data_IF_124989389657
#
_entry.id   IF_124989389657
#
_cell.length_a   1.000
_cell.length_b   1.000
_cell.length_c   1.000
_cell.angle_alpha   90.00
_cell.angle_beta   90.00
_cell.angle_gamma   90.00
#
_symmetry.space_group_name_H-M   'P 1'
#
loop_
_entity.id
_entity.type
_entity.pdbx_description
1 polymer ?
#
# COMPACT_ATOMS: atom_id res chain seq x y z
N UNK A 1 -4.27 12.21 -2.39
CA UNK A 1 -3.55 11.04 -2.89
C UNK A 1 -2.61 11.45 -3.92
N UNK A 2 -1.15 10.57 -3.43
CA UNK A 2 -0.02 11.02 -4.66
C UNK A 2 -0.08 10.55 -6.02
N UNK A 3 0.06 11.90 -6.56
CA UNK A 3 0.14 11.67 -8.30
C UNK A 3 0.48 10.33 -9.23
N UNK A 4 1.28 9.13 -8.01
CA UNK A 4 1.84 7.85 -8.23
C UNK A 4 0.76 6.75 -8.53
N UNK A 5 0.19 7.21 -7.47
CA UNK A 5 -0.73 6.28 -6.68
C UNK A 5 -2.48 6.05 -7.83
N UNK A 6 -2.56 7.31 -8.21
CA UNK A 6 -3.65 7.80 -9.20
C UNK A 6 -3.59 7.35 -10.29
N UNK A 7 -2.38 7.81 -10.62
CA UNK A 7 -1.61 7.09 -12.34
C UNK A 7 -1.75 5.80 -12.41
N UNK A 8 -1.38 4.72 -11.85
CA UNK A 8 -1.51 3.55 -11.54
C UNK A 8 -2.85 2.85 -11.45
N UNK A 9 -4.07 3.85 -11.01
CA UNK A 9 -5.45 3.23 -10.67
C UNK A 9 -6.26 3.34 -11.96
N UNK A 10 -5.67 4.53 -12.88
CA UNK A 10 -6.60 4.70 -13.54
C UNK A 10 -6.24 3.49 -14.94
N UNK A 11 -4.74 3.32 -14.93
CA UNK A 11 -4.70 2.02 -15.87
C UNK A 11 -4.61 0.82 -15.32
N UNK A 12 -5.26 0.67 -14.46
CA UNK A 12 -5.39 -0.25 -13.64
C UNK A 12 -7.18 -0.57 -14.20
N UNK A 13 -7.67 0.78 -14.36
CA UNK A 13 -9.20 0.33 -14.58
C UNK A 13 -9.00 0.56 -15.80
N UNK A 14 -8.43 1.21 -16.94
CA UNK A 14 -8.17 1.04 -18.08
C UNK A 14 -7.81 -0.61 -18.94
N UNK A 15 -7.36 -1.29 -18.17
CA UNK A 15 -6.94 -2.37 -18.21
C UNK A 15 -7.94 -3.48 -17.71
N UNK A 16 -9.24 -3.22 -17.50
CA UNK A 16 -9.95 -3.93 -16.49
C UNK A 16 -9.56 -4.65 -15.24
N UNK A 17 -8.80 -4.30 -14.59
CA UNK A 17 -8.02 -5.13 -13.64
C UNK A 17 -8.69 -4.36 -12.14
N UNK A 18 -8.78 -5.15 -11.07
CA UNK A 18 -9.43 -5.13 -10.14
C UNK A 18 -8.71 -4.33 -8.75
N UNK A 19 -7.17 -4.77 -9.46
CA UNK A 19 -5.96 -3.93 -8.14
C UNK A 19 -4.96 -4.45 -8.55
N UNK A 20 -3.42 -3.93 -7.78
CA UNK A 20 -2.09 -4.35 -7.50
C UNK A 20 -2.20 -4.58 -6.57
N UNK A 21 -0.87 -5.48 -6.14
CA UNK A 21 -0.12 -5.73 -5.14
C UNK A 21 1.47 -5.50 -5.13
N UNK A 22 1.62 -4.60 -4.07
CA UNK A 22 3.29 -3.74 -4.28
C UNK A 22 4.02 -4.71 -3.52
N UNK A 23 4.86 -5.44 -3.59
CA UNK A 23 6.08 -6.60 -2.88
C UNK A 23 7.42 -6.00 -3.13
N UNK A 24 7.81 -5.83 -3.85
CA UNK A 24 8.83 -4.49 -4.06
C UNK A 24 9.26 -3.31 -3.01
N UNK A 25 10.13 -3.49 -2.15
CA UNK A 25 10.17 -2.24 -1.42
C UNK A 25 10.37 -0.93 -1.81
N UNK A 26 11.27 -0.61 -2.87
CA UNK A 26 11.43 -0.04 -3.43
C UNK A 26 10.13 1.25 -4.20
N UNK A 27 9.47 -0.04 -4.96
CA UNK A 27 8.11 0.62 -5.21
C UNK A 27 7.43 0.75 -4.37
N UNK A 28 7.72 0.22 -3.25
CA UNK A 28 6.42 1.18 -2.13
C UNK A 28 6.93 2.26 -1.55
N UNK A 29 8.09 2.51 -1.20
CA UNK A 29 8.83 3.85 -1.12
C UNK A 29 8.51 4.65 -2.13
N UNK A 30 8.10 4.55 -3.50
CA UNK A 30 8.46 5.32 -4.67
C UNK A 30 6.43 6.28 -4.42
N UNK A 31 5.67 5.04 -4.33
CA UNK A 31 4.40 5.10 -4.00
C UNK A 31 3.85 5.56 -2.82
N UNK A 32 4.43 5.70 -1.85
CA UNK A 32 4.11 5.87 -0.59
C UNK A 32 5.32 7.22 0.59
N UNK A 33 6.46 7.08 -0.46
CA UNK A 33 7.47 7.91 0.75
C UNK A 33 7.95 7.13 2.03
N UNK A 34 7.62 5.93 2.26
CA UNK A 34 8.21 4.87 3.30
C UNK A 34 8.50 3.78 3.28
N UNK A 35 9.78 3.53 3.81
CA UNK A 35 10.50 2.43 4.34
C UNK A 35 10.58 1.23 4.93
N UNK A 36 10.13 -0.31 4.99
CA UNK A 36 9.58 -0.85 6.23
C UNK A 36 8.19 -0.97 6.12
N UNK A 37 7.58 -1.23 5.07
CA UNK A 37 6.34 -1.05 4.35
C UNK A 37 6.39 -3.15 3.95
N UNK A 38 5.53 -3.90 4.50
CA UNK A 38 5.66 -5.20 4.31
C UNK A 38 4.93 -5.96 2.72
N UNK A 39 3.52 -5.14 2.32
CA UNK A 39 3.03 -4.86 1.29
C UNK A 39 1.99 -3.74 1.02
N UNK A 40 1.74 -3.29 0.11
CA UNK A 40 1.04 -2.10 -0.54
C UNK A 40 0.14 -2.76 -1.75
N UNK A 41 -1.45 -2.56 -0.85
CA UNK A 41 -2.56 -3.41 -1.75
C UNK A 41 -3.22 -1.66 -2.39
N UNK A 42 -2.94 -1.68 -4.18
CA UNK A 42 -3.70 -0.32 -4.50
C UNK A 42 -5.04 -1.15 -5.55
N UNK A 43 -6.20 -1.17 -4.85
CA UNK A 43 -7.46 -1.33 -5.37
C UNK A 43 -7.05 -0.69 -6.56
N UNK A 44 -8.21 -0.91 -7.81
CA UNK A 44 -8.39 -0.58 -8.54
C UNK A 44 -9.46 0.71 -8.42
N UNK A 45 -10.40 0.63 -7.39
CA UNK A 45 -11.34 1.45 -6.85
C UNK A 45 -11.03 1.39 -4.96
N UNK A 46 -11.65 2.24 -4.32
CA UNK A 46 -11.37 2.43 -2.93
C UNK A 46 -9.91 3.32 -2.64
N UNK A 47 -9.65 3.15 -1.19
CA UNK A 47 -8.37 3.58 -0.51
C UNK A 47 -7.59 2.65 -0.95
N UNK A 48 -6.23 3.18 -1.03
CA UNK A 48 -5.18 2.17 -1.01
C UNK A 48 -4.57 1.46 0.57
N UNK A 49 -4.11 0.49 0.66
CA UNK A 49 -3.92 -0.42 1.69
C UNK A 49 -2.28 -0.17 2.06
N UNK A 50 -1.06 0.24 3.24
CA UNK A 50 -0.16 -0.04 3.11
C UNK A 50 -0.31 -1.17 4.50
N UNK A 51 0.23 -2.50 4.11
CA UNK A 51 0.41 -3.26 5.29
C UNK A 51 1.68 -3.61 5.92
N UNK A 52 2.06 -3.08 7.43
CA UNK A 52 3.08 -3.02 7.78
C UNK A 52 3.25 -3.82 9.59
N UNK A 53 4.55 -4.49 9.82
CA UNK A 53 4.55 -5.09 10.67
C UNK A 53 5.24 -4.12 12.04
N UNK A 54 4.45 -4.98 12.84
CA UNK A 54 4.18 -3.76 14.45
C UNK A 54 5.54 -2.68 14.95
N UNK A 55 6.64 -2.97 14.30
CA UNK A 55 7.87 -2.18 14.63
C UNK A 55 7.72 -0.79 14.03
N UNK A 56 7.06 -1.34 12.66
CA UNK A 56 7.27 0.46 11.36
C UNK A 56 5.34 0.80 11.97
N UNK A 57 4.41 0.47 12.94
CA UNK A 57 3.49 1.48 12.61
C UNK A 57 3.26 2.37 12.75
N UNK A 58 3.65 3.03 13.81
CA UNK A 58 3.27 4.28 14.57
C UNK A 58 3.91 5.10 13.54
N UNK A 59 5.44 5.22 13.01
CA UNK A 59 5.86 5.77 11.68
C UNK A 59 5.32 5.72 10.93
N UNK A 60 4.70 4.80 10.33
CA UNK A 60 4.39 4.52 9.16
C UNK A 60 2.94 5.22 9.45
N UNK A 61 2.15 5.11 10.59
CA UNK A 61 0.80 5.63 10.31
C UNK A 61 0.85 7.50 10.24
N UNK A 62 1.87 7.69 10.43
CA UNK A 62 2.39 9.24 11.14
C UNK A 62 2.87 10.20 9.76
N UNK A 63 4.06 9.28 9.22
CA UNK A 63 4.79 9.64 7.79
C UNK A 63 3.64 9.19 6.20
N UNK A 64 2.64 8.36 6.27
CA UNK A 64 2.15 7.70 5.08
C UNK A 64 1.01 8.70 4.89
N UNK A 65 1.04 8.95 3.97
CA UNK A 65 -0.34 9.89 3.05
C UNK A 65 -0.71 9.17 1.92
N UNK A 66 -2.36 9.17 2.16
CA UNK A 66 -3.25 8.91 1.22
C UNK A 66 -3.02 7.57 0.94
N UNK A 67 -2.72 6.26 2.24
CA UNK A 67 -3.10 5.33 2.00
C UNK A 67 -3.56 4.50 3.50
N UNK A 68 -4.89 3.99 3.35
CA UNK A 68 -4.96 3.22 4.64
C UNK A 68 -3.41 2.72 5.95
N UNK A 69 -3.17 2.57 6.88
CA UNK A 69 -1.87 2.08 7.30
C UNK A 69 -2.61 0.99 8.26
N UNK A 70 -2.46 -0.46 8.01
CA UNK A 70 -2.70 -1.85 8.51
C UNK A 70 -1.44 -2.38 8.87
N UNK A 71 -1.70 -3.32 10.48
CA UNK A 71 -0.82 -3.98 10.46
C UNK A 71 -0.98 -5.29 9.88
N UNK A 72 -0.31 -6.03 9.68
CA UNK A 72 -0.08 -7.67 9.42
C UNK A 72 -0.47 -8.42 10.63
N UNK A 73 -1.92 -9.10 10.42
CA UNK A 73 -1.91 -9.67 11.52
C UNK A 73 -0.92 -11.60 11.07
N UNK A 74 -0.53 -12.28 12.04
CA UNK A 74 -0.12 -13.21 11.86
C UNK A 74 -1.23 -14.31 11.89
N UNK A 75 -1.40 -14.95 10.74
CA UNK A 75 -2.46 -16.04 10.40
C UNK A 75 -2.64 -16.96 12.11
N UNK A 76 -3.59 -17.04 12.19
CA UNK A 76 -3.44 -18.26 13.63
C UNK A 76 -3.80 -19.49 12.98
N UNK A 77 -2.37 -20.16 13.14
CA UNK A 77 -2.15 -21.06 12.41
C UNK A 77 -3.17 -22.14 13.47
N UNK A 78 -3.81 -22.99 12.67
CA UNK A 78 -4.77 -24.16 12.88
C UNK A 78 -3.39 -25.26 13.23
#
# INVERSE_FOLDING_TARGET
MTKRIQKLKVSLQSGNLGGYIVANETNMLYFTGFLGGARLLVPAKNESVLYVYGVNYEAAKEMVKDCRVELVKKAVGR
#
